data_IF_656014937823
#
_entry.id   IF_656014937823
#
_cell.length_a   1.000
_cell.length_b   1.000
_cell.length_c   1.000
_cell.angle_alpha   90.00
_cell.angle_beta   90.00
_cell.angle_gamma   90.00
#
_symmetry.space_group_name_H-M   'P 1'
#
loop_
_entity.id
_entity.type
_entity.pdbx_description
1 polymer ?
#
# COMPACT_ATOMS: atom_id res chain seq x y z
N UNK A 1 -11.67 -12.32 23.58
CA UNK A 1 -12.53 -11.36 23.00
C UNK A 1 -11.76 -11.46 21.56
N UNK A 2 -12.06 -10.93 20.67
CA UNK A 2 -11.62 -10.48 19.38
C UNK A 2 -10.20 -9.25 19.80
N UNK A 3 -9.38 -8.81 19.97
CA UNK A 3 -8.24 -8.32 19.83
C UNK A 3 -7.89 -7.84 18.45
N UNK A 4 -8.12 -7.96 17.42
CA UNK A 4 -7.79 -7.16 16.04
C UNK A 4 -8.82 -6.81 15.79
N UNK A 5 -8.55 -5.26 14.55
CA UNK A 5 -8.80 -4.78 14.09
C UNK A 5 -8.60 -4.34 12.53
N UNK A 6 -9.04 -4.93 11.62
CA UNK A 6 -8.28 -4.37 10.62
C UNK A 6 -8.83 -2.82 9.86
N UNK A 7 -7.87 -2.13 10.15
CA UNK A 7 -8.00 -0.41 9.35
C UNK A 7 -8.59 -0.38 8.34
N UNK A 8 -8.52 -1.41 6.99
CA UNK A 8 -8.33 -1.69 5.66
C UNK A 8 -8.58 -2.56 5.26
N UNK A 9 -9.25 -3.04 3.98
CA UNK A 9 -8.97 -4.37 3.12
C UNK A 9 -9.05 -3.91 2.20
N UNK A 10 -8.31 -4.35 0.87
CA UNK A 10 -8.24 -4.73 -0.23
C UNK A 10 -8.11 -6.45 -0.67
N UNK A 11 -8.13 -6.38 -2.17
CA UNK A 11 -8.03 -7.59 -2.95
C UNK A 11 -7.72 -7.61 -3.79
N UNK A 12 -7.04 -8.79 -4.24
CA UNK A 12 -6.34 -9.20 -5.88
C UNK A 12 -7.60 -10.21 -6.47
N UNK A 13 -7.23 -10.19 -7.73
CA UNK A 13 -7.80 -10.75 -8.65
C UNK A 13 -7.08 -12.47 -9.29
N UNK A 14 -6.03 -13.26 -8.08
CA UNK A 14 -5.79 -14.58 -8.11
C UNK A 14 -7.30 -14.69 -7.95
N UNK A 15 -7.30 -16.40 -8.59
CA UNK A 15 -8.24 -17.74 -8.23
C UNK A 15 -7.15 -18.85 -7.68
N UNK A 16 -7.51 -18.96 -6.27
CA UNK A 16 -8.57 -17.81 -4.92
C UNK A 16 -8.00 -16.80 -4.92
N UNK A 17 -8.54 -15.86 -4.89
CA UNK A 17 -8.49 -14.36 -4.84
C UNK A 17 -7.76 -14.21 -3.04
N UNK A 18 -7.07 -13.31 -2.95
CA UNK A 18 -6.60 -13.04 -1.47
C UNK A 18 -7.14 -11.40 -1.07
N UNK A 19 -7.60 -11.37 0.20
CA UNK A 19 -7.88 -10.20 1.35
C UNK A 19 -6.13 -9.73 1.59
N UNK A 20 -6.10 -8.30 1.24
CA UNK A 20 -5.42 -8.38 2.55
C UNK A 20 -5.55 -6.73 3.06
N UNK A 21 -5.40 -6.82 3.77
CA UNK A 21 -5.24 -5.42 5.15
C UNK A 21 -4.51 -5.27 6.37
N UNK A 22 -4.24 -4.09 6.81
CA UNK A 22 -3.44 -3.65 7.93
C UNK A 22 -4.34 -3.65 9.25
N UNK A 23 -3.54 -4.29 10.40
CA UNK A 23 -3.65 -4.47 11.47
C UNK A 23 -3.28 -3.59 12.48
N UNK A 24 -4.66 -2.68 13.71
CA UNK A 24 -3.57 -1.87 14.83
C UNK A 24 -2.24 -2.46 15.59
N UNK A 25 -1.47 -1.75 15.77
CA UNK A 25 -0.30 -2.08 16.31
C UNK A 25 0.65 -3.16 15.72
N UNK A 26 0.36 -3.54 14.97
CA UNK A 26 1.10 -4.76 13.80
C UNK A 26 1.30 -4.19 12.81
N UNK A 27 1.56 -5.26 11.58
CA UNK A 27 1.54 -4.92 10.24
C UNK A 27 0.54 -5.45 9.34
N UNK A 28 0.59 -5.44 8.29
CA UNK A 28 0.28 -5.70 7.35
C UNK A 28 -0.23 -7.60 6.96
N UNK A 29 -1.18 -8.23 6.79
CA UNK A 29 -1.24 -9.24 6.42
C UNK A 29 -2.29 -10.09 5.15
N UNK A 30 -1.69 -10.77 4.59
CA UNK A 30 -2.54 -11.07 3.23
C UNK A 30 -3.14 -12.68 3.55
N UNK A 31 -3.81 -13.11 3.14
CA UNK A 31 -4.71 -14.69 3.04
C UNK A 31 -5.84 -14.79 1.96
N UNK A 32 -5.53 -16.15 1.49
CA UNK A 32 -6.47 -16.72 0.53
C UNK A 32 -8.04 -16.45 1.59
N UNK A 33 -9.30 -16.78 0.53
CA UNK A 33 -10.10 -16.59 0.76
C UNK A 33 -10.65 -17.65 0.15
N UNK A 34 -11.19 -18.26 1.43
CA UNK A 34 -12.11 -19.85 0.58
C UNK A 34 -13.23 -20.50 0.96
N UNK A 35 -13.72 -19.92 -0.52
CA UNK A 35 -14.81 -20.14 -0.81
C UNK A 35 -16.03 -21.42 -0.44
N UNK A 36 -15.13 -22.52 -0.54
CA UNK A 36 -15.65 -24.03 -0.82
C UNK A 36 -16.93 -24.61 -0.03
N UNK A 37 -17.08 -23.62 1.27
CA UNK A 37 -18.36 -23.95 1.78
C UNK A 37 -19.40 -22.86 1.03
N UNK A 38 -19.47 -22.37 0.46
CA UNK A 38 -20.38 -20.52 -0.24
C UNK A 38 -19.89 -19.06 0.55
N UNK A 39 -20.71 -18.34 -0.09
CA UNK A 39 -19.87 -16.73 -0.18
C UNK A 39 -20.52 -16.79 1.18
N UNK A 40 -21.77 -17.06 2.02
CA UNK A 40 -21.87 -16.78 3.03
C UNK A 40 -21.19 -17.35 4.02
N UNK A 41 -19.99 -18.28 3.96
CA UNK A 41 -19.62 -19.86 5.04
C UNK A 41 -17.50 -19.11 4.67
N UNK A 42 -17.55 -17.65 3.70
CA UNK A 42 -16.10 -17.66 3.26
C UNK A 42 -15.31 -17.43 4.73
N UNK A 43 -14.13 -17.77 4.55
CA UNK A 43 -12.92 -18.02 5.24
C UNK A 43 -11.68 -18.03 4.84
N UNK A 44 -10.96 -17.32 5.83
CA UNK A 44 -9.27 -16.89 5.45
C UNK A 44 -8.87 -18.24 5.87
N UNK A 45 -8.23 -19.01 5.21
CA UNK A 45 -7.25 -20.01 5.18
C UNK A 45 -6.35 -20.15 6.51
N UNK A 46 -5.35 -19.19 5.65
CA UNK A 46 -4.33 -18.36 6.87
C UNK A 46 -3.91 -16.98 6.17
N UNK A 47 -3.47 -15.89 7.45
CA UNK A 47 -2.97 -14.47 7.21
C UNK A 47 -1.73 -14.69 7.25
N UNK A 48 -0.97 -14.41 6.45
CA UNK A 48 0.53 -14.59 6.63
C UNK A 48 1.03 -12.70 6.06
N UNK A 49 2.08 -12.36 6.68
CA UNK A 49 2.80 -10.94 7.11
C UNK A 49 2.96 -10.75 4.95
N UNK A 50 2.67 -9.57 4.87
CA UNK A 50 3.28 -8.65 3.74
C UNK A 50 3.22 -7.30 3.77
N UNK A 51 3.63 -6.87 2.28
CA UNK A 51 4.22 -5.47 2.20
C UNK A 51 3.16 -4.10 3.19
N UNK A 52 3.96 -3.88 3.65
CA UNK A 52 3.00 -2.30 4.53
C UNK A 52 2.78 -2.42 6.28
N UNK A 53 2.61 -1.17 6.68
CA UNK A 53 2.62 -1.02 8.19
C UNK A 53 1.76 -1.40 8.90
N UNK A 54 1.00 -1.09 9.94
CA UNK A 54 -0.41 -0.49 10.10
C UNK A 54 -0.60 0.60 9.68
N UNK A 55 -2.01 1.15 9.58
CA UNK A 55 -2.42 2.28 8.89
C UNK A 55 -2.51 2.09 7.41
N UNK A 56 -1.91 1.16 6.60
CA UNK A 56 -1.69 1.07 5.17
C UNK A 56 -3.00 1.29 4.27
N UNK A 57 -2.24 1.84 2.64
CA UNK A 57 -3.54 1.46 1.76
C UNK A 57 -2.61 0.68 0.87
N UNK A 58 -2.97 -0.42 0.82
CA UNK A 58 -2.82 -1.58 -0.45
C UNK A 58 -3.23 -1.40 -2.01
N UNK A 59 -2.31 -1.73 -2.92
CA UNK A 59 -2.57 -2.13 -4.39
C UNK A 59 -2.11 -2.94 -4.61
N UNK A 60 -2.44 -4.28 -5.32
CA UNK A 60 -1.71 -4.93 -5.86
C UNK A 60 -1.95 -4.96 -7.55
N UNK A 61 -0.74 -5.24 -8.13
CA UNK A 61 -0.89 -4.98 -9.70
C UNK A 61 -1.13 -6.56 -10.00
N UNK A 62 -2.78 -6.10 -10.85
CA UNK A 62 -3.27 -7.16 -11.47
C UNK A 62 -2.74 -8.11 -12.71
N UNK A 63 -1.76 -7.92 -13.22
CA UNK A 63 -1.41 -8.38 -14.34
C UNK A 63 -0.27 -9.56 -13.51
N UNK A 64 0.29 -9.55 -12.35
CA UNK A 64 0.74 -10.48 -11.92
C UNK A 64 0.34 -11.10 -10.51
N UNK A 65 -0.40 -10.32 -9.86
CA UNK A 65 -1.27 -10.52 -8.17
C UNK A 65 -0.18 -11.05 -7.69
N UNK A 66 1.46 -10.72 -8.11
CA UNK A 66 2.16 -10.86 -7.39
C UNK A 66 2.91 -9.25 -6.63
N UNK A 67 3.35 -8.51 -7.49
CA UNK A 67 3.77 -7.30 -6.79
C UNK A 67 2.70 -6.42 -6.25
N UNK A 68 3.16 -5.89 -5.00
CA UNK A 68 2.22 -4.79 -4.08
C UNK A 68 2.60 -3.86 -4.10
N UNK A 69 1.64 -2.90 -3.65
CA UNK A 69 2.33 -1.62 -2.63
C UNK A 69 1.71 -1.65 -1.51
N UNK A 70 2.44 -1.36 -0.64
CA UNK A 70 1.82 -0.65 0.86
C UNK A 70 2.55 0.51 1.22
N UNK A 71 1.64 1.03 1.85
CA UNK A 71 1.98 2.36 2.68
C UNK A 71 3.10 1.79 4.13
N UNK A 72 3.62 3.01 4.54
CA UNK A 72 4.39 2.89 5.57
C UNK A 72 3.85 4.13 6.41
N UNK A 73 4.47 4.15 7.72
CA UNK A 73 4.57 5.62 8.45
C UNK A 73 4.92 6.75 7.53
N UNK A 74 4.18 7.54 8.19
CA UNK A 74 4.21 9.48 7.27
C UNK A 74 4.32 9.23 6.38
N UNK A 75 3.24 8.68 5.35
CA UNK A 75 3.48 8.00 3.87
C UNK A 75 4.87 7.79 2.64
N UNK A 76 5.40 7.07 3.79
CA UNK A 76 6.20 6.01 2.87
C UNK A 76 6.02 5.28 2.04
N UNK A 77 6.19 4.98 1.15
CA UNK A 77 5.89 3.63 0.06
C UNK A 77 6.97 2.87 -0.19
N UNK A 78 6.33 1.59 -0.19
CA UNK A 78 7.09 0.22 -0.12
C UNK A 78 6.07 -0.61 -1.34
N UNK A 79 7.37 -0.92 -2.29
CA UNK A 79 7.09 -2.22 -3.05
C UNK A 79 7.60 -3.19 -2.93
N UNK A 80 7.10 -4.15 -3.05
CA UNK A 80 8.09 -5.54 -2.86
C UNK A 80 6.88 -6.55 -3.56
N UNK A 81 6.97 -8.16 -3.37
CA UNK A 81 6.55 -9.26 -3.73
C UNK A 81 5.67 -10.00 -2.92
N UNK A 82 4.18 -10.16 -2.62
CA UNK A 82 3.73 -11.37 -2.06
C UNK A 82 4.52 -12.77 -1.88
N UNK A 83 4.42 -13.25 -3.28
CA UNK A 83 5.42 -14.48 -3.02
C UNK A 83 6.90 -14.39 -2.34
N UNK A 84 7.18 -15.14 -2.00
CA UNK A 84 8.76 -14.92 -0.88
C UNK A 84 8.84 -13.82 -0.15
N UNK A 85 7.36 -12.90 0.07
CA UNK A 85 7.35 -11.57 1.37
C UNK A 85 9.05 -11.78 2.30
N UNK A 86 9.99 -10.99 1.70
CA UNK A 86 11.06 -10.32 3.00
C UNK A 86 11.03 -8.91 2.95
N UNK A 87 11.29 -8.02 4.58
CA UNK A 87 11.39 -7.12 4.81
C UNK A 87 12.83 -6.71 4.10
N UNK A 88 13.33 -7.04 3.69
CA UNK A 88 15.11 -6.74 2.66
C UNK A 88 15.01 -6.93 1.65
N UNK A 89 13.87 -6.94 1.08
CA UNK A 89 14.14 -7.00 -0.30
C UNK A 89 12.52 -5.69 -0.36
N UNK A 90 12.71 -4.82 0.48
CA UNK A 90 11.39 -3.66 -0.11
C UNK A 90 12.35 -2.68 -0.69
N UNK A 91 11.46 -2.24 -2.13
CA UNK A 91 11.91 -0.91 -2.67
C UNK A 91 10.96 0.14 -1.95
N UNK A 92 11.76 0.93 -1.58
CA UNK A 92 11.48 2.29 -0.81
C UNK A 92 10.97 3.26 -1.69
N UNK A 93 10.06 3.59 -2.25
CA UNK A 93 9.36 4.37 -3.30
C UNK A 93 9.36 5.84 -3.18
N UNK A 94 9.66 6.54 -1.95
CA UNK A 94 9.47 7.78 -1.92
C UNK A 94 10.60 7.81 -1.48
N UNK A 95 11.43 9.12 -2.48
CA UNK A 95 12.86 9.71 -2.50
C UNK A 95 13.28 10.28 -1.03
N UNK A 96 14.56 9.84 -0.62
CA UNK A 96 15.12 10.74 0.73
C UNK A 96 15.15 12.30 0.38
N UNK A 97 14.89 12.75 1.41
CA UNK A 97 15.05 14.19 1.06
C UNK A 97 16.38 14.45 1.71
N UNK A 98 16.86 15.38 0.39
CA UNK A 98 18.59 16.12 0.71
C UNK A 98 18.40 17.21 1.84
N UNK A 99 19.18 17.46 2.19
CA UNK A 99 19.53 18.90 3.25
C UNK A 99 19.37 20.19 2.19
N UNK A 100 17.59 20.83 2.15
CA UNK A 100 17.21 22.12 0.99
C UNK A 100 16.13 21.59 0.51
N UNK A 101 16.04 20.48 0.65
CA UNK A 101 14.49 19.51 -0.32
C UNK A 101 13.77 20.19 0.46
N UNK A 102 12.12 20.65 -0.44
CA UNK A 102 11.13 20.27 0.56
C UNK A 102 10.88 19.52 1.13
N UNK A 103 10.50 19.14 2.33
CA UNK A 103 10.02 18.11 3.59
C UNK A 103 8.63 17.67 2.62
N UNK A 104 8.48 16.55 1.91
CA UNK A 104 7.02 15.45 1.63
C UNK A 104 6.34 15.57 3.06
N UNK A 105 5.29 15.66 2.94
CA UNK A 105 4.73 15.03 4.40
C UNK A 105 3.56 14.65 4.20
N UNK A 106 3.60 13.31 4.44
CA UNK A 106 2.49 12.21 4.26
C UNK A 106 1.69 12.08 5.78
N UNK A 107 0.47 11.13 5.66
CA UNK A 107 -0.36 11.46 6.32
C UNK A 107 0.09 9.88 7.16
N UNK A 108 -0.58 9.39 8.38
CA UNK A 108 -0.44 8.26 8.38
C UNK A 108 -1.09 7.20 7.79
N UNK A 109 -2.16 7.30 7.52
CA UNK A 109 -2.99 6.39 6.27
C UNK A 109 -2.58 7.24 4.99
N UNK A 110 -1.44 7.41 4.06
CA UNK A 110 -1.38 7.44 2.80
C UNK A 110 -1.79 6.86 1.33
N UNK A 111 -3.14 7.61 0.87
CA UNK A 111 -3.88 7.32 -0.51
C UNK A 111 -2.50 6.84 -1.32
N UNK A 112 -3.01 6.08 -1.79
CA UNK A 112 -2.08 4.93 -2.89
C UNK A 112 -2.80 4.30 -4.20
N UNK A 113 -2.88 4.37 -5.54
CA UNK A 113 -3.88 4.06 -6.56
C UNK A 113 -2.99 3.34 -7.58
N UNK A 114 -3.41 2.74 -8.04
CA UNK A 114 -2.57 2.00 -9.16
C UNK A 114 -3.46 2.52 -10.53
N UNK A 115 -2.80 3.03 -11.74
CA UNK A 115 -4.09 3.24 -12.92
C UNK A 115 -4.94 1.82 -13.22
N UNK A 116 -6.37 1.47 -13.62
CA UNK A 116 -6.99 0.62 -13.94
C UNK A 116 -6.42 0.27 -15.50
N UNK A 117 -5.95 1.37 -16.21
CA UNK A 117 -5.74 0.99 -17.74
C UNK A 117 -4.35 0.46 -17.79
N UNK A 118 -3.44 1.69 -17.18
CA UNK A 118 -1.92 1.22 -17.15
C UNK A 118 -1.24 1.24 -15.61
N UNK A 119 -1.10 -0.22 -15.30
CA UNK A 119 -0.61 -0.43 -13.52
C UNK A 119 0.91 0.05 -13.35
N UNK A 120 1.58 0.22 -14.55
CA UNK A 120 3.08 1.02 -14.67
C UNK A 120 3.19 2.18 -13.70
N UNK A 121 1.32 3.23 -14.13
CA UNK A 121 1.29 4.78 -13.42
C UNK A 121 0.94 4.37 -12.22
N UNK A 122 1.48 5.08 -11.60
CA UNK A 122 1.26 4.65 -9.64
C UNK A 122 0.86 6.48 -9.07
N UNK A 123 0.01 6.76 -8.37
CA UNK A 123 -0.88 7.77 -7.77
C UNK A 123 -0.47 8.21 -6.28
N UNK A 124 0.24 8.84 -5.88
CA UNK A 124 0.85 8.45 -4.27
C UNK A 124 0.51 10.33 -3.38
N UNK A 125 -0.02 9.82 -2.65
CA UNK A 125 -0.64 11.32 -2.30
C UNK A 125 0.10 11.77 -0.27
N UNK A 126 0.42 12.47 -1.06
CA UNK A 126 1.11 13.23 0.57
C UNK A 126 0.53 14.31 0.72
N UNK A 127 1.46 16.09 0.82
CA UNK A 127 1.09 16.67 0.69
C UNK A 127 0.56 17.47 -0.30
N UNK A 128 1.20 16.83 -1.59
CA UNK A 128 0.64 16.92 -2.91
C UNK A 128 -0.20 15.45 -3.83
N UNK A 129 -0.27 15.46 -4.50
CA UNK A 129 -0.62 14.32 -5.64
C UNK A 129 0.37 14.31 -6.10
N UNK A 130 1.12 13.22 -6.26
CA UNK A 130 2.24 12.70 -7.09
C UNK A 130 1.95 11.48 -7.34
N UNK A 131 2.44 11.90 -8.97
CA UNK A 131 2.62 10.72 -10.09
C UNK A 131 3.18 10.30 -10.72
N UNK A 132 4.04 8.53 -10.45
CA UNK A 132 4.56 8.25 -11.50
C UNK A 132 4.33 7.35 -12.37
N UNK A 133 5.04 7.29 -13.35
CA UNK A 133 4.93 6.27 -14.87
C UNK A 133 5.53 5.30 -15.15
N UNK A 134 5.95 4.73 -13.83
CA UNK A 134 7.40 3.42 -14.12
C UNK A 134 7.36 3.07 -12.63
N UNK A 135 5.69 2.20 -12.25
CA UNK A 135 5.99 1.62 -10.87
C UNK A 135 7.03 2.20 -10.13
N UNK A 136 6.53 3.34 -9.63
CA UNK A 136 7.04 4.27 -8.71
C UNK A 136 8.38 4.71 -8.26
N UNK A 137 9.20 4.38 -9.43
CA UNK A 137 10.81 4.41 -9.80
C UNK A 137 11.20 6.27 -9.49
N UNK A 138 10.82 6.73 -10.41
CA UNK A 138 9.83 8.29 -10.55
C UNK A 138 8.86 8.97 -10.40
N UNK A 139 9.08 10.03 -9.81
CA UNK A 139 7.48 10.63 -9.80
C UNK A 139 7.78 12.70 -9.68
N UNK A 140 6.60 12.86 -10.39
CA UNK A 140 5.60 14.09 -10.84
C UNK A 140 5.06 14.36 -9.91
N UNK A 141 4.58 16.03 -9.31
CA UNK A 141 4.40 16.40 -8.52
C UNK A 141 3.01 17.05 -9.55
N UNK A 142 1.84 15.95 -9.43
CA UNK A 142 0.56 16.87 -10.41
C UNK A 142 -0.82 17.76 -9.84
N UNK A 143 -0.27 18.07 -8.44
CA UNK A 143 -1.22 18.80 -8.23
C UNK A 143 -0.23 20.45 -7.00
N UNK A 144 -0.95 21.62 -6.48
CA UNK A 144 -0.37 22.44 -5.53
C UNK A 144 -0.80 21.64 -4.10
N UNK A 145 0.09 22.19 -3.27
CA UNK A 145 0.07 21.69 -2.21
C UNK A 145 -1.28 21.93 -1.59
N UNK A 146 -2.21 20.66 -1.06
CA UNK A 146 -3.85 19.89 -0.64
C UNK A 146 -3.79 20.22 0.51
N UNK A 147 -2.72 20.09 1.58
CA UNK A 147 -2.82 20.05 2.84
C UNK A 147 -2.66 21.53 3.78
N UNK A 148 -3.63 21.39 5.01
CA UNK A 148 -3.58 22.56 5.53
C UNK A 148 -2.43 22.69 6.74
N UNK A 149 -1.73 21.61 6.77
CA UNK A 149 -0.17 22.12 7.61
C UNK A 149 0.60 23.08 6.94
N UNK A 150 0.89 24.22 7.73
CA UNK A 150 1.99 24.69 7.41
C UNK A 150 2.81 24.21 7.31
N UNK A 151 4.39 24.69 6.25
CA UNK A 151 5.60 24.18 6.32
C UNK A 151 6.75 25.13 7.27
N UNK A 152 5.52 26.03 7.83
CA UNK A 152 6.76 26.92 8.83
C UNK A 152 6.59 26.35 10.25
N UNK A 153 5.37 26.05 10.84
CA UNK A 153 5.09 25.20 12.00
C UNK A 153 5.53 23.97 12.05
#
# INVERSE_FOLDING_TARGET
MPLAQFYNVAYDLSEPFRVVGSIQDHHSFIGRVDLSRGRDKARIDKFEPTVGAEGCSHQIDPRDNNTIYGSIFYGRLAKGKIDNFSWDDLDMLIPEQLPGDEILRGQWVSPTLLSTHNPDIVYHCMQKVMMSRDQGQTWEEISPVLSYNDSKN
#
